data_IF_777478260612
#
_entry.id   IF_777478260612
#
_cell.length_a   1.000
_cell.length_b   1.000
_cell.length_c   1.000
_cell.angle_alpha   90.00
_cell.angle_beta   90.00
_cell.angle_gamma   90.00
#
_symmetry.space_group_name_H-M   'P 1'
#
loop_
_entity.id
_entity.type
_entity.pdbx_description
1 polymer ?
#
# COMPACT_ATOMS: atom_id res chain seq x y z
N UNK A 1 -17.36 -12.60 -26.23
CA UNK A 1 -17.17 -11.80 -25.10
C UNK A 1 -16.05 -12.45 -24.26
N UNK A 2 -15.19 -11.65 -23.05
CA UNK A 2 -14.56 -12.23 -22.49
C UNK A 2 -15.53 -11.86 -21.08
N UNK A 3 -15.12 -12.34 -20.00
CA UNK A 3 -15.89 -12.80 -18.67
C UNK A 3 -14.25 -12.18 -17.68
N UNK A 4 -14.35 -11.09 -16.91
CA UNK A 4 -13.40 -11.08 -15.86
C UNK A 4 -14.59 -10.93 -14.57
N UNK A 5 -14.45 -11.95 -13.73
CA UNK A 5 -14.96 -11.99 -12.24
C UNK A 5 -14.12 -12.18 -11.51
N UNK A 6 -14.75 -11.85 -9.72
CA UNK A 6 -14.18 -12.46 -9.02
C UNK A 6 -13.65 -13.35 -8.73
N UNK A 7 -12.08 -13.60 -7.29
CA UNK A 7 -11.61 -14.89 -7.87
C UNK A 7 -12.90 -15.99 -6.88
N UNK A 8 -14.12 -15.36 -6.37
CA UNK A 8 -15.14 -16.22 -6.24
C UNK A 8 -15.91 -17.00 -7.92
N UNK A 9 -15.70 -16.67 -8.86
CA UNK A 9 -15.80 -17.46 -9.84
C UNK A 9 -14.83 -19.30 -10.04
N UNK A 10 -13.89 -18.79 -8.88
CA UNK A 10 -12.96 -20.24 -8.79
C UNK A 10 -14.15 -21.48 -8.25
N UNK A 11 -15.04 -20.74 -7.25
CA UNK A 11 -15.83 -21.91 -6.40
C UNK A 11 -16.85 -23.08 -7.12
N UNK A 12 -17.02 -22.84 -8.17
CA UNK A 12 -17.62 -23.37 -9.11
C UNK A 12 -17.20 -23.85 -11.08
N UNK A 13 -17.47 -23.94 -11.73
CA UNK A 13 -17.08 -24.04 -13.06
C UNK A 13 -16.66 -22.87 -13.56
N UNK A 14 -15.35 -22.71 -13.77
CA UNK A 14 -15.30 -21.22 -14.58
C UNK A 14 -15.27 -21.45 -16.03
N UNK A 15 -15.75 -20.32 -17.10
CA UNK A 15 -15.48 -20.55 -18.32
C UNK A 15 -13.84 -20.32 -18.86
N UNK A 16 -14.21 -21.18 -20.23
CA UNK A 16 -12.75 -21.17 -20.28
C UNK A 16 -12.10 -20.01 -21.24
N UNK A 17 -12.63 -18.91 -21.07
CA UNK A 17 -12.14 -17.57 -21.42
C UNK A 17 -12.13 -16.61 -20.36
N UNK A 18 -12.72 -17.20 -18.76
CA UNK A 18 -12.85 -15.83 -17.79
C UNK A 18 -11.37 -15.64 -17.51
N UNK A 19 -11.54 -14.61 -16.95
CA UNK A 19 -10.19 -13.60 -16.16
C UNK A 19 -10.57 -13.27 -15.05
N UNK A 20 -9.66 -13.80 -13.95
CA UNK A 20 -10.07 -13.77 -12.61
C UNK A 20 -9.38 -12.88 -11.89
N UNK A 21 -9.91 -11.88 -10.98
CA UNK A 21 -9.32 -10.83 -10.28
C UNK A 21 -9.16 -11.28 -8.59
N UNK A 22 -8.61 -11.50 -8.24
CA UNK A 22 -7.57 -11.75 -6.80
C UNK A 22 -7.73 -10.70 -6.17
N UNK A 23 -8.67 -10.80 -5.45
CA UNK A 23 -8.77 -9.94 -4.11
C UNK A 23 -8.86 -10.09 -2.99
N UNK A 24 -9.31 -11.77 -2.62
CA UNK A 24 -9.06 -12.15 -1.41
C UNK A 24 -7.31 -12.48 -0.94
N UNK A 25 -6.78 -11.80 -1.36
CA UNK A 25 -5.20 -12.34 -1.54
C UNK A 25 -4.46 -12.41 -3.07
N UNK A 26 -3.14 -13.47 -3.08
CA UNK A 26 -2.79 -13.67 -4.04
C UNK A 26 -3.40 -15.68 -4.56
N UNK A 27 -3.82 -16.31 -3.93
CA UNK A 27 -3.91 -17.46 -3.71
C UNK A 27 -5.09 -17.98 -4.85
N UNK A 28 -5.95 -16.79 -5.08
CA UNK A 28 -6.90 -16.90 -6.48
C UNK A 28 -6.68 -16.52 -7.69
N UNK A 29 -5.30 -15.92 -7.62
CA UNK A 29 -4.93 -15.59 -8.91
C UNK A 29 -3.82 -17.02 -8.66
N UNK A 30 -3.19 -17.22 -8.18
CA UNK A 30 -1.97 -18.70 -8.33
C UNK A 30 -2.45 -19.64 -9.23
N UNK A 31 -4.15 -19.71 -8.19
CA UNK A 31 -5.37 -20.67 -8.78
C UNK A 31 -5.73 -20.71 -10.07
N UNK A 32 -5.73 -19.52 -10.31
CA UNK A 32 -6.39 -19.27 -12.12
C UNK A 32 -5.33 -19.32 -12.92
N UNK A 33 -4.30 -18.79 -12.65
CA UNK A 33 -3.08 -18.95 -13.57
C UNK A 33 -2.37 -20.45 -14.15
N UNK A 34 -2.33 -21.63 -12.47
CA UNK A 34 -2.22 -22.86 -12.85
C UNK A 34 -3.26 -23.47 -13.49
N UNK A 35 -4.55 -22.90 -13.63
CA UNK A 35 -5.25 -23.65 -14.55
C UNK A 35 -5.60 -22.91 -15.79
N UNK A 36 -4.67 -22.38 -16.31
CA UNK A 36 -4.32 -21.61 -17.58
C UNK A 36 -5.38 -20.69 -17.69
N UNK A 37 -6.09 -19.82 -17.32
CA UNK A 37 -6.90 -18.30 -16.98
C UNK A 37 -5.76 -17.16 -16.69
N UNK A 38 -6.27 -16.36 -17.24
CA UNK A 38 -5.97 -15.06 -17.11
C UNK A 38 -6.03 -14.48 -15.66
N UNK A 39 -5.13 -13.82 -14.96
CA UNK A 39 -5.61 -13.09 -13.76
C UNK A 39 -5.19 -11.86 -13.77
N UNK A 40 -5.91 -10.94 -12.78
CA UNK A 40 -5.22 -9.22 -12.70
C UNK A 40 -5.15 -9.85 -11.03
N UNK A 41 -3.80 -9.27 -10.33
CA UNK A 41 -3.71 -9.16 -9.07
C UNK A 41 -4.30 -8.44 -8.26
N UNK A 42 -5.45 -8.06 -7.53
CA UNK A 42 -5.77 -6.96 -6.76
C UNK A 42 -5.76 -7.39 -5.46
N UNK A 43 -4.72 -8.16 -4.39
CA UNK A 43 -5.31 -8.39 -3.19
C UNK A 43 -5.29 -7.49 -2.04
N UNK A 44 -6.40 -7.40 -1.62
CA UNK A 44 -6.79 -6.21 -0.63
C UNK A 44 -6.02 -5.65 0.29
N UNK A 45 -5.17 -6.38 0.73
CA UNK A 45 -3.96 -6.45 1.60
C UNK A 45 -2.81 -5.64 1.20
N UNK A 46 -3.29 -4.93 -0.20
CA UNK A 46 -1.76 -4.19 -0.47
C UNK A 46 -2.66 -3.29 -1.72
N UNK A 47 -3.91 -3.30 -2.09
CA UNK A 47 -4.23 -2.32 -3.22
C UNK A 47 -5.81 -2.08 -2.97
N UNK A 48 -6.36 -2.00 -1.65
CA UNK A 48 -7.48 -1.45 -1.25
C UNK A 48 -7.10 0.02 -0.78
N UNK A 49 -7.44 0.56 -1.46
CA UNK A 49 -6.93 2.19 -1.03
C UNK A 49 -8.08 2.68 -0.36
N UNK A 50 -9.40 2.25 0.00
CA UNK A 50 -10.37 2.85 1.08
C UNK A 50 -9.76 2.33 2.67
N UNK A 51 -8.68 1.37 2.69
CA UNK A 51 -8.08 1.43 4.20
C UNK A 51 -7.44 2.58 4.30
N UNK A 52 -7.30 2.86 5.68
CA UNK A 52 -6.55 3.60 6.66
C UNK A 52 -5.03 3.61 6.15
N UNK A 53 -4.33 4.81 6.17
CA UNK A 53 -3.87 4.83 5.95
C UNK A 53 -2.44 5.35 7.12
N UNK A 54 -2.58 5.44 7.94
CA UNK A 54 -2.33 5.90 9.85
C UNK A 54 -3.00 4.56 10.61
N UNK A 55 -1.98 4.57 11.42
CA UNK A 55 -2.56 3.63 12.59
C UNK A 55 -3.68 4.18 13.60
N UNK A 56 -3.17 5.90 13.52
CA UNK A 56 -3.91 7.15 14.16
C UNK A 56 -5.47 7.18 13.71
N UNK A 57 -6.69 6.32 13.84
CA UNK A 57 -7.50 6.61 12.85
C UNK A 57 -8.68 7.75 13.33
N UNK A 58 -8.14 8.24 14.38
CA UNK A 58 -9.15 9.64 14.80
C UNK A 58 -8.79 11.05 14.16
N UNK A 59 -7.34 10.93 13.52
CA UNK A 59 -6.90 11.98 12.92
C UNK A 59 -6.78 11.41 11.80
N UNK A 60 -8.30 10.47 11.26
CA UNK A 60 -8.15 10.48 9.58
C UNK A 60 -9.29 10.39 9.33
N UNK A 61 -9.98 10.82 8.30
CA UNK A 61 -10.95 10.60 7.45
C UNK A 61 -11.42 9.16 7.47
N UNK A 62 -12.75 9.52 7.81
CA UNK A 62 -13.51 8.12 7.97
C UNK A 62 -13.33 7.17 6.74
N UNK A 63 -13.03 5.54 7.17
CA UNK A 63 -12.52 4.79 6.41
C UNK A 63 -13.44 3.16 6.58
N UNK A 64 -13.35 2.17 5.46
CA UNK A 64 -13.51 0.94 5.39
C UNK A 64 -13.62 0.45 7.00
N UNK A 65 -11.99 0.69 7.43
CA UNK A 65 -11.10 -0.05 8.11
C UNK A 65 -10.22 -0.51 7.73
N UNK A 66 -9.32 -1.85 8.32
CA UNK A 66 -7.75 -1.88 7.49
C UNK A 66 -6.83 -0.69 7.81
N UNK A 67 -5.59 -1.22 7.22
CA UNK A 67 -4.58 -0.59 7.25
C UNK A 67 -3.54 -0.64 6.26
N UNK A 68 -3.13 0.37 5.20
CA UNK A 68 -2.42 0.06 3.93
C UNK A 68 -1.49 1.21 3.88
N UNK A 69 -0.70 1.04 4.81
CA UNK A 69 0.77 2.10 4.44
C UNK A 69 0.82 2.18 2.94
N UNK A 70 2.03 3.19 2.13
CA UNK A 70 2.41 3.56 1.14
C UNK A 70 3.75 2.36 0.74
N UNK A 71 4.02 1.89 1.85
CA UNK A 71 5.33 1.27 2.14
C UNK A 71 4.70 0.01 1.58
N UNK A 72 3.66 -0.82 2.09
CA UNK A 72 2.81 -1.64 1.97
C UNK A 72 2.47 -2.12 0.27
N UNK A 73 1.84 -1.04 -0.24
CA UNK A 73 1.85 -1.43 -1.12
C UNK A 73 2.83 -1.35 -2.60
N UNK A 74 4.03 -0.56 -2.03
CA UNK A 74 5.19 -0.73 -2.91
C UNK A 74 5.93 -1.74 -2.47
N UNK A 75 5.29 -2.70 -1.61
CA UNK A 75 6.63 -4.18 -1.44
C UNK A 75 5.82 -5.10 -2.12
N UNK A 76 4.72 -4.73 -3.00
CA UNK A 76 4.00 -5.70 -3.61
C UNK A 76 4.85 -6.25 -4.77
N UNK A 77 4.92 -7.80 -5.09
CA UNK A 77 5.58 -8.41 -6.17
C UNK A 77 4.25 -9.11 -6.48
N UNK A 78 4.05 -9.10 -7.99
CA UNK A 78 2.55 -10.04 -8.62
C UNK A 78 3.36 -11.47 -8.93
N UNK A 79 4.61 -11.56 -8.46
CA UNK A 79 4.78 -13.26 -9.48
C UNK A 79 5.54 -13.58 -8.07
N UNK A 80 5.34 -15.07 -7.61
CA UNK A 80 5.81 -15.95 -6.91
C UNK A 80 7.23 -16.52 -7.14
N UNK A 81 8.12 -16.66 -6.34
CA UNK A 81 8.90 -17.39 -6.86
C UNK A 81 8.68 -19.27 -6.99
N UNK A 82 7.88 -19.71 -6.75
CA UNK A 82 7.31 -20.65 -7.74
C UNK A 82 6.14 -21.04 -8.85
N UNK A 83 5.92 -19.29 -9.12
CA UNK A 83 5.83 -19.74 -10.68
C UNK A 83 6.51 -19.73 -12.11
N UNK A 84 5.97 -20.86 -12.67
CA UNK A 84 6.51 -20.99 -13.80
C UNK A 84 6.41 -19.66 -15.29
N UNK A 85 7.29 -19.67 -15.63
CA UNK A 85 7.03 -18.88 -17.17
C UNK A 85 5.52 -18.81 -17.60
N UNK A 86 4.98 -19.88 -17.86
CA UNK A 86 4.31 -19.80 -17.97
C UNK A 86 3.17 -19.53 -17.75
N UNK A 87 3.09 -19.56 -16.27
CA UNK A 87 2.05 -19.22 -15.13
C UNK A 87 2.29 -17.40 -14.99
N UNK A 88 3.21 -16.96 -15.18
CA UNK A 88 3.76 -15.51 -15.23
C UNK A 88 3.25 -15.04 -16.14
N UNK A 89 2.93 -15.57 -17.89
CA UNK A 89 2.58 -15.06 -18.88
C UNK A 89 0.97 -15.00 -18.33
N UNK A 90 0.26 -15.65 -17.63
CA UNK A 90 -1.32 -15.34 -17.30
C UNK A 90 -1.41 -14.20 -16.72
N UNK A 91 -0.52 -13.71 -15.61
CA UNK A 91 -0.63 -12.33 -15.16
C UNK A 91 -0.47 -10.83 -15.50
N UNK A 92 -1.89 -10.86 -15.99
CA UNK A 92 -1.90 -9.62 -16.76
C UNK A 92 -2.00 -7.77 -15.98
N UNK A 93 -1.39 -8.30 -14.98
CA UNK A 93 -0.86 -6.97 -14.08
C UNK A 93 -1.66 -7.13 -12.74
N UNK A 94 -1.30 -5.86 -12.32
CA UNK A 94 -1.80 -5.61 -11.18
C UNK A 94 -2.81 -4.59 -10.70
N UNK A 95 -4.38 -4.45 -10.33
CA UNK A 95 -4.98 -3.49 -10.29
C UNK A 95 -5.12 -2.59 -8.62
N UNK A 96 -5.35 -1.70 -8.18
CA UNK A 96 -5.82 -0.71 -7.37
C UNK A 96 -7.42 -1.21 -7.01
N UNK A 97 -8.07 -1.22 -6.26
CA UNK A 97 -9.63 -0.46 -5.99
C UNK A 97 -9.82 0.21 -4.93
N UNK A 98 -10.58 1.10 -5.03
CA UNK A 98 -10.64 2.28 -4.11
C UNK A 98 -12.54 2.39 -3.94
N UNK A 99 -13.17 1.67 -3.31
CA UNK A 99 -14.35 1.72 -2.52
C UNK A 99 -14.78 2.98 -2.09
N UNK A 100 -16.30 3.47 -2.22
CA UNK A 100 -16.27 5.19 -2.07
C UNK A 100 -17.75 4.65 -1.04
N UNK A 101 -17.85 3.80 -0.41
CA UNK A 101 -18.91 3.91 0.61
C UNK A 101 -18.45 5.19 1.86
N UNK A 102 -17.57 4.69 2.01
CA UNK A 102 -16.84 6.47 3.02
C UNK A 102 -16.62 7.32 2.35
N UNK A 103 -16.36 7.59 0.82
CA UNK A 103 -15.84 9.00 0.14
C UNK A 103 -16.66 9.47 -0.21
N UNK A 104 -16.55 10.81 0.26
CA UNK A 104 -17.94 11.66 0.02
C UNK A 104 -17.34 13.16 -0.78
N UNK A 105 -16.47 13.05 -0.87
CA UNK A 105 -15.79 14.40 -1.59
C UNK A 105 -14.49 13.62 -2.37
N UNK A 106 -14.26 14.48 -3.53
CA UNK A 106 -12.89 14.82 -4.89
C UNK A 106 -11.68 14.83 -3.62
N UNK A 107 -11.58 15.66 -2.58
CA UNK A 107 -10.21 15.70 -1.74
C UNK A 107 -10.60 14.70 -1.00
N UNK A 108 -11.12 13.78 -0.41
CA UNK A 108 -11.30 12.61 0.11
C UNK A 108 -10.52 11.61 -0.60
N UNK A 109 -11.41 11.76 -2.01
CA UNK A 109 -10.81 10.43 -2.72
C UNK A 109 -9.78 10.62 -3.73
N UNK A 110 -8.82 11.94 -3.17
CA UNK A 110 -7.33 11.96 -3.84
C UNK A 110 -6.46 11.51 -2.44
N UNK A 111 -7.22 12.32 -1.21
CA UNK A 111 -6.27 11.57 0.42
C UNK A 111 -6.74 10.49 0.10
N UNK A 112 -7.08 9.58 0.08
CA UNK A 112 -7.34 7.96 -0.33
C UNK A 112 -5.97 7.62 -1.46
N UNK A 113 -6.27 8.35 -2.26
CA UNK A 113 -5.39 7.81 -3.59
C UNK A 113 -4.01 8.08 -3.22
N UNK A 114 -3.40 9.25 -3.10
CA UNK A 114 -2.27 9.57 -3.19
C UNK A 114 -1.86 9.58 -1.77
N UNK A 115 -0.23 9.07 -1.55
CA UNK A 115 0.57 8.83 -2.38
C UNK A 115 0.52 6.99 -2.91
N UNK A 116 -0.58 6.34 -2.18
CA UNK A 116 -0.29 5.01 -2.91
C UNK A 116 -0.52 4.92 -4.14
N UNK A 117 -1.03 5.28 -4.94
CA UNK A 117 -1.10 5.22 -6.02
C UNK A 117 0.24 5.21 -7.43
N UNK A 118 1.26 5.98 -6.47
CA UNK A 118 2.23 6.24 -7.15
C UNK A 118 3.08 5.07 -6.87
N UNK A 119 2.85 4.58 -5.45
CA UNK A 119 3.59 3.42 -5.12
C UNK A 119 2.98 2.03 -5.99
N UNK A 120 1.64 1.95 -6.57
CA UNK A 120 1.53 0.92 -7.22
C UNK A 120 1.75 1.49 -9.05
N UNK A 121 1.95 2.52 -9.27
CA UNK A 121 2.59 2.48 -10.76
C UNK A 121 4.02 2.14 -10.25
N UNK A 122 5.02 2.37 -9.83
CA UNK A 122 6.11 1.25 -9.34
C UNK A 122 6.25 0.23 -9.35
N UNK A 123 5.23 -0.44 -8.55
CA UNK A 123 5.02 -1.97 -8.98
C UNK A 123 4.51 -2.74 -10.56
N UNK A 124 3.64 -1.07 -11.13
CA UNK A 124 3.50 -1.72 -12.46
C UNK A 124 4.80 -1.92 -13.63
N UNK A 125 5.79 -0.42 -13.26
CA UNK A 125 6.20 -0.15 -14.54
C UNK A 125 7.79 -1.22 -14.18
N UNK A 126 7.94 -1.11 -12.61
CA UNK A 126 9.57 -1.48 -12.59
C UNK A 126 9.32 -3.23 -12.69
N UNK A 127 10.81 -3.37 -13.14
CA UNK A 127 11.44 -5.19 -12.60
C UNK A 127 11.52 -4.89 -11.10
N UNK A 128 11.29 -6.30 -10.82
CA UNK A 128 11.45 -6.41 -9.17
C UNK A 128 13.15 -5.76 -8.87
N UNK A 129 14.04 -5.89 -9.70
CA UNK A 129 15.47 -5.91 -9.56
C UNK A 129 15.89 -4.50 -9.46
N UNK A 130 15.12 -3.64 -10.00
CA UNK A 130 15.22 -2.15 -10.01
C UNK A 130 14.45 -0.92 -9.41
N UNK A 131 13.36 -1.85 -8.35
CA UNK A 131 12.50 -1.07 -7.36
C UNK A 131 13.86 -0.96 -6.11
N UNK A 132 13.24 -0.09 -5.73
CA UNK A 132 13.88 0.52 -4.66
C UNK A 132 13.26 1.61 -3.68
N UNK A 133 13.11 0.90 -2.81
CA UNK A 133 12.33 1.84 -2.02
C UNK A 133 13.08 3.35 -1.54
N UNK A 134 14.76 3.11 -1.28
CA UNK A 134 14.79 5.01 -0.81
C UNK A 134 14.61 5.47 -1.93
N UNK A 135 15.09 5.15 -3.25
CA UNK A 135 15.26 5.83 -4.57
C UNK A 135 13.32 6.61 -4.88
N UNK A 136 12.33 5.54 -4.19
CA UNK A 136 11.43 6.07 -4.57
C UNK A 136 10.78 7.08 -3.63
N UNK A 137 11.49 6.80 -1.95
CA UNK A 137 11.21 7.83 -0.80
C UNK A 137 11.59 9.09 -1.38
N UNK A 138 13.30 9.02 -1.67
CA UNK A 138 13.76 10.39 -1.86
C UNK A 138 13.40 10.88 -3.21
N UNK A 139 11.86 10.60 -4.34
CA UNK A 139 11.35 10.95 -5.19
C UNK A 139 9.78 11.54 -4.47
N UNK A 140 9.37 11.68 -2.95
CA UNK A 140 8.17 11.70 -2.64
C UNK A 140 8.33 13.28 -2.79
N UNK A 141 8.84 13.83 -2.20
CA UNK A 141 9.01 15.38 -2.10
C UNK A 141 8.66 16.05 -3.19
N UNK A 142 9.47 15.60 -4.88
CA UNK A 142 8.87 15.92 -5.74
C UNK A 142 7.64 15.83 -6.28
N UNK A 143 7.26 15.01 -5.96
CA UNK A 143 5.43 14.21 -7.09
C UNK A 143 4.59 14.33 -5.79
N UNK A 144 4.86 14.74 -4.41
CA UNK A 144 3.61 15.64 -3.54
C UNK A 144 4.23 17.29 -3.60
N UNK A 145 5.44 17.54 -4.22
CA UNK A 145 5.16 19.03 -4.95
C UNK A 145 4.66 19.09 -6.08
N UNK A 146 3.90 18.19 -6.45
CA UNK A 146 3.00 18.22 -8.08
C UNK A 146 1.67 17.79 -7.60
N UNK A 147 1.33 17.33 -6.39
CA UNK A 147 0.18 17.58 -5.62
C UNK A 147 -0.59 18.45 -5.29
N UNK A 148 0.76 19.44 -4.31
CA UNK A 148 0.08 20.91 -3.70
C UNK A 148 0.44 21.53 -5.35
N UNK A 149 0.55 21.89 -6.14
CA UNK A 149 0.45 22.84 -7.11
C UNK A 149 -0.78 21.95 -8.40
N UNK A 150 -1.45 20.80 -8.11
CA UNK A 150 -2.28 20.44 -8.70
C UNK A 150 -3.74 20.90 -7.45
N UNK A 151 -2.98 21.06 -6.77
CA UNK A 151 -4.65 21.58 -5.45
C UNK A 151 -5.22 19.89 -4.85
N UNK A 152 -4.45 18.94 -4.79
CA UNK A 152 -4.85 17.87 -4.37
C UNK A 152 -4.34 17.58 -3.11
N UNK A 153 -5.31 17.09 -2.37
CA UNK A 153 -5.10 16.33 -0.79
C UNK A 153 -4.43 14.88 -0.87
N UNK A 154 -3.70 14.82 0.06
CA UNK A 154 -2.97 13.22 -0.72
C UNK A 154 -2.68 13.36 1.34
N UNK A 155 -2.51 11.63 1.53
CA UNK A 155 -1.52 11.63 2.86
C UNK A 155 0.10 11.73 2.65
N UNK A 156 -0.08 12.59 4.42
CA UNK A 156 1.59 12.75 3.83
C UNK A 156 2.23 10.96 5.11
N UNK A 157 1.57 10.54 5.41
CA UNK A 157 2.06 9.44 6.36
C UNK A 157 3.47 8.48 5.76
N UNK A 158 3.89 9.02 4.31
CA UNK A 158 5.02 8.57 3.81
C UNK A 158 6.31 8.96 4.56
N UNK A 159 6.12 10.04 5.67
CA UNK A 159 7.09 10.99 6.31
C UNK A 159 6.77 10.72 7.14
N UNK A 160 5.50 10.08 7.82
CA UNK A 160 5.70 9.83 9.74
C UNK A 160 6.48 9.44 10.36
N UNK A 161 6.99 9.75 11.23
CA UNK A 161 8.26 8.92 12.04
C UNK A 161 7.57 7.39 12.90
N UNK A 162 7.76 6.18 12.56
CA UNK A 162 7.99 5.14 13.29
C UNK A 162 8.33 5.25 14.54
N UNK A 163 7.81 4.37 15.62
CA UNK A 163 8.16 4.39 16.83
C UNK A 163 7.95 3.02 17.32
N UNK A 164 8.61 2.22 17.70
CA UNK A 164 8.62 0.85 18.36
C UNK A 164 9.01 0.92 20.03
N UNK A 165 8.31 0.56 20.70
CA UNK A 165 7.95 0.63 22.03
C UNK A 165 8.71 -0.89 22.76
N UNK A 166 9.77 -0.79 23.69
CA UNK A 166 10.45 -2.33 23.82
C UNK A 166 10.74 -2.04 25.74
N UNK A 167 9.98 -2.64 26.38
CA UNK A 167 10.18 -2.90 27.47
C UNK A 167 11.27 -3.70 28.44
N UNK A 168 12.23 -3.34 28.98
CA UNK A 168 13.20 -3.97 29.44
C UNK A 168 12.99 -3.84 30.72
N UNK A 169 12.70 -5.11 30.75
CA UNK A 169 12.50 -5.50 33.05
C UNK A 169 13.68 -6.11 33.60
N UNK A 170 14.47 -6.14 32.66
CA UNK A 170 16.07 -6.47 33.90
C UNK A 170 16.33 -5.16 33.75
N UNK A 171 16.32 -4.23 33.46
CA UNK A 171 17.09 -2.72 33.36
C UNK A 171 15.84 -1.85 34.39
N UNK A 172 14.81 -2.20 34.50
CA UNK A 172 13.52 -1.49 34.74
C UNK A 172 13.18 0.11 33.88
N UNK A 173 13.15 -0.10 32.86
CA UNK A 173 13.04 1.04 32.15
C UNK A 173 12.09 0.72 30.72
N UNK A 174 11.85 1.17 30.36
CA UNK A 174 10.90 1.49 28.62
C UNK A 174 12.21 2.10 27.69
N UNK A 175 12.27 1.29 26.50
CA UNK A 175 13.09 2.15 25.22
C UNK A 175 12.39 2.29 24.48
N UNK A 176 12.24 3.30 24.05
CA UNK A 176 11.41 3.67 22.82
C UNK A 176 12.75 4.08 21.62
N UNK A 177 12.45 3.68 20.51
CA UNK A 177 13.28 3.24 19.54
C UNK A 177 12.23 4.17 18.13
N UNK A 178 13.38 5.46 17.78
CA UNK A 178 12.42 6.12 16.81
C UNK A 178 13.13 6.09 15.73
N UNK A 179 12.64 6.04 14.16
CA UNK A 179 13.02 5.83 12.88
C UNK A 179 12.16 6.82 12.28
N UNK A 180 12.50 7.53 11.09
CA UNK A 180 12.35 8.05 10.33
C UNK A 180 12.79 7.83 8.96
N UNK A 181 12.53 8.15 7.94
CA UNK A 181 13.02 7.91 6.41
C UNK A 181 13.79 9.07 6.02
N UNK A 182 14.93 9.21 5.59
CA UNK A 182 16.07 10.10 5.12
C UNK A 182 16.58 10.66 6.28
N UNK A 183 17.13 11.85 5.85
CA UNK A 183 18.16 12.59 7.01
C UNK A 183 17.83 13.52 8.09
N UNK A 184 16.50 13.43 7.77
CA UNK A 184 15.03 14.46 8.51
C UNK A 184 15.70 14.21 10.11
N UNK A 185 16.36 15.66 11.06
CA UNK A 185 16.11 15.04 12.67
C UNK A 185 14.76 14.81 13.70
N UNK A 186 14.85 13.50 14.48
CA UNK A 186 13.88 13.46 14.92
C UNK A 186 14.14 14.52 16.17
N UNK A 187 12.58 15.16 16.50
CA UNK A 187 12.85 15.73 17.53
C UNK A 187 11.67 15.11 18.65
N UNK A 188 11.95 15.60 19.72
CA UNK A 188 11.37 14.68 21.13
C UNK A 188 11.06 15.18 22.46
N UNK A 189 10.18 15.32 23.19
CA UNK A 189 10.20 15.74 24.56
C UNK A 189 9.37 14.47 25.34
N UNK A 190 10.01 14.30 26.54
CA UNK A 190 9.57 13.47 27.79
C UNK A 190 8.46 13.85 28.25
N UNK A 191 7.90 15.28 28.57
CA UNK A 191 7.08 15.74 29.72
C UNK A 191 5.71 15.92 28.55
N UNK A 192 5.19 15.32 27.76
CA UNK A 192 3.92 15.74 27.02
C UNK A 192 4.12 16.44 26.05
N UNK A 193 4.74 17.62 26.13
CA UNK A 193 4.79 19.15 25.37
C UNK A 193 4.62 18.45 23.97
N UNK A 194 4.31 19.38 23.08
CA UNK A 194 5.20 19.44 21.42
C UNK A 194 6.69 19.36 21.28
N UNK A 195 7.21 19.25 20.46
CA UNK A 195 8.11 19.14 20.35
C UNK A 195 8.40 20.07 19.43
N UNK A 196 9.42 20.81 19.33
CA UNK A 196 10.02 22.52 18.95
C UNK A 196 11.12 22.50 17.84
N UNK A 197 11.80 23.07 17.22
CA UNK A 197 12.42 22.90 16.51
C UNK A 197 13.84 23.13 17.59
N UNK A 198 14.21 23.44 18.63
CA UNK A 198 15.05 23.54 19.88
C UNK A 198 14.79 22.26 20.58
N UNK A 199 13.80 21.13 20.59
CA UNK A 199 13.60 20.78 21.47
C UNK A 199 15.31 19.10 20.80
N UNK A 200 15.76 18.32 21.65
CA UNK A 200 16.58 17.22 21.35
C UNK A 200 16.04 16.24 20.25
#
# INVERSE_FOLDING_TARGET
KKLIGWDEILEGEIAPNATVMSWRGVAGGLQAVRMGHDAIMTPNTFFYLDYYQSLDKENEPLAIGGYLPVEKCYSYEPFTEDMTDEEKAHVLGVQANLWTEYITTPDHLHYMLLPRLAALCEVQWCQPEVKNWDRFFDSADEFCAIYDVMGYDYGKHIFDTKGDIKVNNEKGCVEVILDAQGETPIRYTTDGTEPTLESP
#
